data_IF_943275307545
#
_entry.id   IF_943275307545
#
_cell.length_a   1.000
_cell.length_b   1.000
_cell.length_c   1.000
_cell.angle_alpha   90.00
_cell.angle_beta   90.00
_cell.angle_gamma   90.00
#
_symmetry.space_group_name_H-M   'P 1'
#
loop_
_entity.id
_entity.type
_entity.pdbx_description
1 polymer ?
#
# COMPACT_ATOMS: atom_id res chain seq x y z
N UNK A 1 -1.00 -16.39 9.75
CA UNK A 1 -0.46 -14.89 9.18
C UNK A 1 -1.61 -13.90 9.17
N UNK A 2 -1.59 -12.97 10.38
CA UNK A 2 -2.61 -12.02 10.41
C UNK A 2 -2.65 -11.09 9.20
N UNK A 3 -3.96 -10.45 9.37
CA UNK A 3 -4.60 -9.55 8.05
C UNK A 3 -4.27 -8.05 8.83
N UNK A 4 -3.68 -7.02 8.04
CA UNK A 4 -3.85 -5.67 8.08
C UNK A 4 -4.53 -4.99 6.72
N UNK A 5 -5.66 -4.87 7.39
CA UNK A 5 -6.64 -4.24 6.12
C UNK A 5 -6.28 -2.50 6.15
N UNK A 6 -6.15 -2.35 4.48
CA UNK A 6 -5.76 -0.86 4.21
C UNK A 6 -6.90 -0.37 2.95
N UNK A 7 -7.92 0.65 3.83
CA UNK A 7 -9.25 1.07 2.87
C UNK A 7 -8.22 2.27 2.64
N UNK A 8 -7.92 2.62 1.03
CA UNK A 8 -8.08 3.93 0.24
C UNK A 8 -9.23 4.56 -0.26
N UNK A 9 -9.58 5.36 0.59
CA UNK A 9 -11.12 6.07 -0.24
C UNK A 9 -10.21 7.25 -0.89
N UNK A 10 -10.53 7.58 -2.23
CA UNK A 10 -10.42 9.26 -2.87
C UNK A 10 -11.44 10.31 -1.62
N UNK A 11 -10.77 11.27 -1.43
CA UNK A 11 -11.05 12.58 -1.13
C UNK A 11 -11.17 13.89 -2.01
N UNK A 12 -11.84 14.95 -1.56
CA UNK A 12 -11.72 15.68 -2.60
C UNK A 12 -10.36 16.23 -2.56
N UNK A 13 -9.98 17.25 -3.53
CA UNK A 13 -8.64 18.42 -3.15
C UNK A 13 -7.55 17.42 -3.59
N UNK A 14 -7.60 16.02 -4.35
CA UNK A 14 -6.30 15.42 -4.10
C UNK A 14 -5.85 14.22 -3.22
N UNK A 15 -6.40 14.38 -2.19
CA UNK A 15 -6.54 13.52 -0.97
C UNK A 15 -6.94 12.28 -1.08
N UNK A 16 -6.19 10.69 -0.25
CA UNK A 16 -6.74 10.34 -0.09
C UNK A 16 -6.91 9.32 1.08
N UNK A 17 -7.97 9.05 1.73
CA UNK A 17 -7.69 8.64 3.10
C UNK A 17 -7.18 7.24 3.38
N UNK A 18 -6.36 6.88 3.76
CA UNK A 18 -6.25 5.71 4.29
C UNK A 18 -6.64 5.41 5.82
N UNK A 19 -7.31 4.24 5.78
CA UNK A 19 -7.93 3.58 6.81
C UNK A 19 -7.44 2.62 7.33
N UNK A 20 -6.81 2.12 8.28
CA UNK A 20 -6.23 0.69 8.87
C UNK A 20 -7.04 -0.22 9.61
N UNK A 21 -7.23 -1.32 9.58
CA UNK A 21 -7.56 -2.07 10.90
C UNK A 21 -7.44 -3.29 10.48
N UNK A 22 -7.46 -4.33 11.62
CA UNK A 22 -6.72 -5.58 11.79
C UNK A 22 -7.93 -6.67 11.96
N UNK A 23 -9.00 -6.60 12.94
CA UNK A 23 -10.02 -7.32 13.27
C UNK A 23 -11.47 -6.36 13.23
N UNK A 24 -11.59 -4.92 13.52
CA UNK A 24 -13.07 -4.73 13.51
C UNK A 24 -13.12 -3.60 12.44
N UNK A 25 -13.63 -3.62 11.24
CA UNK A 25 -14.02 -2.03 10.46
C UNK A 25 -14.16 -1.04 10.89
N UNK A 26 -14.78 -1.03 12.03
CA UNK A 26 -15.65 -0.21 12.14
C UNK A 26 -14.89 0.67 13.32
N UNK A 27 -13.62 0.34 13.93
CA UNK A 27 -12.49 0.37 14.94
C UNK A 27 -11.53 0.44 13.69
N UNK A 28 -10.89 2.17 13.77
CA UNK A 28 -9.83 1.96 12.42
C UNK A 28 -9.12 3.39 13.10
N UNK A 29 -7.97 3.14 12.44
CA UNK A 29 -6.72 4.28 12.39
C UNK A 29 -6.78 5.16 11.26
N UNK A 30 -7.14 6.12 10.74
CA UNK A 30 -7.75 7.02 9.60
C UNK A 30 -6.55 8.10 9.54
N UNK A 31 -5.66 8.70 8.53
CA UNK A 31 -4.95 9.46 8.04
C UNK A 31 -4.95 10.02 6.19
N UNK A 32 -4.98 10.67 6.02
CA UNK A 32 -4.38 11.64 4.79
C UNK A 32 -3.51 11.74 3.84
N UNK A 33 -3.34 11.03 2.74
CA UNK A 33 -2.66 11.18 2.05
C UNK A 33 -2.54 11.87 0.89
N UNK A 34 -1.15 12.77 0.17
CA UNK A 34 -1.57 13.54 -0.59
C UNK A 34 -1.23 12.51 -1.60
N UNK A 35 -2.47 12.83 -2.76
CA UNK A 35 -2.20 12.24 -4.08
C UNK A 35 -0.94 13.15 -4.80
N UNK A 36 -0.31 13.93 -4.66
CA UNK A 36 0.87 14.53 -5.62
C UNK A 36 1.63 13.89 -5.32
N UNK A 37 1.87 13.72 -4.07
CA UNK A 37 3.37 12.50 -3.71
C UNK A 37 3.61 11.42 -4.81
N UNK A 38 2.60 10.87 -5.33
CA UNK A 38 2.47 9.64 -5.90
C UNK A 38 1.96 10.19 -7.41
N UNK A 39 1.87 11.21 -8.28
CA UNK A 39 0.67 11.56 -9.20
C UNK A 39 1.48 11.00 -10.22
N UNK A 40 2.63 11.39 -10.28
CA UNK A 40 3.22 10.33 -11.72
C UNK A 40 3.38 8.77 -11.57
N UNK A 41 3.34 8.53 -10.18
CA UNK A 41 3.18 6.90 -10.82
C UNK A 41 1.52 6.68 -11.01
N UNK A 42 0.95 7.46 -10.77
CA UNK A 42 -0.39 7.38 -11.09
C UNK A 42 -0.58 7.55 -13.07
N UNK A 43 -0.37 8.46 -13.25
CA UNK A 43 -0.30 8.88 -14.48
C UNK A 43 1.06 7.17 -15.25
N UNK A 44 1.66 6.61 -14.78
CA UNK A 44 2.20 5.97 -15.52
C UNK A 44 1.63 4.81 -15.40
N UNK A 45 1.04 4.20 -13.93
CA UNK A 45 -0.23 3.31 -13.86
C UNK A 45 -1.18 2.94 -14.99
N UNK A 46 -1.90 4.26 -15.36
CA UNK A 46 -2.67 4.11 -16.69
C UNK A 46 -2.21 3.73 -18.25
N UNK A 47 -0.51 3.81 -17.76
CA UNK A 47 0.02 3.54 -19.35
C UNK A 47 1.00 2.12 -19.76
N UNK A 48 1.51 2.08 -18.59
CA UNK A 48 3.03 1.31 -18.47
C UNK A 48 3.23 0.23 -17.22
N UNK A 49 2.63 0.50 -16.29
CA UNK A 49 3.07 -0.67 -15.46
C UNK A 49 3.10 -2.10 -15.94
N UNK A 50 1.56 -2.45 -17.52
CA UNK A 50 1.52 -3.72 -18.12
C UNK A 50 2.11 -3.57 -19.45
N UNK A 51 3.04 -2.97 -19.79
CA UNK A 51 4.37 -2.86 -20.80
C UNK A 51 5.76 -2.84 -20.42
N UNK A 52 6.62 -3.91 -20.91
CA UNK A 52 8.08 -3.67 -21.00
C UNK A 52 8.76 -2.24 -21.16
N UNK A 53 7.90 -1.64 -19.76
CA UNK A 53 9.68 -0.38 -19.44
C UNK A 53 10.42 -0.91 -18.24
N UNK A 54 11.05 -0.57 -18.65
CA UNK A 54 12.29 -0.57 -17.53
C UNK A 54 12.10 0.24 -16.12
N UNK A 55 10.96 -0.17 -15.20
CA UNK A 55 10.55 0.66 -14.14
C UNK A 55 11.53 0.46 -12.65
N UNK A 56 12.06 1.01 -12.74
CA UNK A 56 12.78 0.97 -11.43
C UNK A 56 11.84 0.61 -9.95
N UNK A 57 11.75 -0.84 -10.21
CA UNK A 57 10.65 -1.72 -8.79
C UNK A 57 11.00 -0.88 -7.60
N UNK A 58 12.41 -1.36 -7.15
CA UNK A 58 13.33 -0.39 -6.26
C UNK A 58 12.41 0.47 -5.37
N UNK A 59 12.84 1.91 -6.69
CA UNK A 59 12.30 3.24 -6.37
C UNK A 59 10.77 3.31 -6.40
N UNK A 60 9.99 2.92 -7.31
CA UNK A 60 8.52 2.09 -7.12
C UNK A 60 7.85 1.92 -5.90
N UNK A 61 8.82 0.79 -5.54
CA UNK A 61 8.18 0.71 -4.26
C UNK A 61 8.51 1.38 -3.08
N UNK A 62 9.50 2.14 -2.83
CA UNK A 62 9.78 2.65 -1.95
C UNK A 62 8.91 3.89 -1.68
N UNK A 63 8.58 4.46 -2.94
CA UNK A 63 7.75 5.75 -3.04
C UNK A 63 5.98 5.33 -2.39
N UNK A 64 5.99 3.98 -3.29
CA UNK A 64 4.63 3.65 -2.61
C UNK A 64 4.34 3.49 -1.21
N UNK A 65 5.65 2.46 -0.65
CA UNK A 65 5.94 1.86 1.01
C UNK A 65 5.71 3.63 1.46
N UNK A 66 6.83 4.55 1.21
CA UNK A 66 7.26 5.66 2.34
C UNK A 66 5.79 6.44 2.13
N UNK A 67 5.44 6.65 1.20
CA UNK A 67 3.71 7.51 1.24
C UNK A 67 2.60 6.74 1.83
N UNK A 68 2.84 5.18 2.28
CA UNK A 68 1.79 4.75 2.95
C UNK A 68 2.29 4.67 4.44
N UNK A 69 3.44 4.63 4.15
CA UNK A 69 3.95 4.55 5.98
C UNK A 69 3.88 6.11 6.48
N UNK A 70 4.30 7.23 5.43
CA UNK A 70 4.08 8.58 5.94
C UNK A 70 4.96 9.09 6.73
N UNK A 71 5.22 10.43 7.49
CA UNK A 71 5.96 10.62 9.10
C UNK A 71 6.08 9.49 10.25
N UNK A 72 4.42 8.92 10.49
CA UNK A 72 4.18 7.97 11.09
C UNK A 72 4.74 7.00 11.38
N UNK A 73 5.51 6.63 10.41
CA UNK A 73 6.24 4.95 10.31
C UNK A 73 5.03 4.15 10.52
N UNK A 74 4.13 3.96 10.80
CA UNK A 74 3.40 3.14 11.10
C UNK A 74 3.18 1.91 10.48
N UNK A 75 3.36 2.35 8.89
CA UNK A 75 3.44 0.74 8.33
C UNK A 75 4.70 -0.36 8.72
N UNK A 76 5.65 0.61 8.26
CA UNK A 76 7.41 0.07 8.90
C UNK A 76 7.05 -0.50 10.51
N UNK A 77 6.47 0.34 11.18
CA UNK A 77 6.31 -0.87 12.42
C UNK A 77 5.20 -1.89 12.82
N UNK A 78 4.69 -1.82 11.83
CA UNK A 78 3.51 -2.89 11.49
C UNK A 78 4.32 -4.15 11.28
N UNK A 79 5.47 -3.65 10.15
CA UNK A 79 5.99 -4.71 9.46
C UNK A 79 6.71 -5.06 10.28
N UNK A 80 7.45 -4.62 11.56
CA UNK A 80 8.60 -5.48 12.15
C UNK A 80 7.80 -5.79 13.35
N UNK A 81 6.46 -5.50 13.71
CA UNK A 81 5.97 -5.77 14.79
C UNK A 81 5.65 -7.70 14.95
N UNK A 82 5.46 -7.79 13.58
CA UNK A 82 5.24 -9.49 12.89
C UNK A 82 6.46 -10.38 12.67
N UNK A 83 6.43 -10.98 13.97
CA UNK A 83 7.67 -11.79 14.29
C UNK A 83 7.45 -13.44 13.89
N UNK A 84 8.38 -14.05 13.26
CA UNK A 84 7.91 -14.99 12.76
C UNK A 84 6.82 -16.05 12.38
N UNK A 85 5.76 -14.91 11.95
CA UNK A 85 5.01 -15.17 10.88
C UNK A 85 4.81 -14.53 10.13
N UNK A 86 4.33 -14.60 8.90
CA UNK A 86 3.95 -12.89 7.68
C UNK A 86 2.78 -12.72 7.59
N UNK A 87 2.61 -11.56 7.04
CA UNK A 87 1.17 -10.47 7.02
C UNK A 87 0.86 -10.32 5.63
N UNK A 88 -0.23 -10.52 5.81
CA UNK A 88 -1.41 -10.05 4.40
C UNK A 88 -1.30 -8.77 4.75
N UNK A 89 -1.07 -7.73 3.84
CA UNK A 89 -1.79 -6.85 3.92
C UNK A 89 -3.01 -6.10 2.36
N UNK A 90 -4.08 -6.40 3.00
CA UNK A 90 -5.26 -6.66 2.28
C UNK A 90 -5.95 -4.68 1.80
N UNK A 91 -5.48 -4.50 0.53
CA UNK A 91 -6.05 -3.18 0.21
C UNK A 91 -7.03 -3.16 -0.74
N UNK A 92 -7.55 -2.36 -0.35
CA UNK A 92 -9.40 -2.11 -0.72
C UNK A 92 -9.08 -0.51 -1.74
N UNK A 93 -8.54 -0.64 -2.73
CA UNK A 93 -8.24 0.06 -3.95
C UNK A 93 -9.37 0.21 -4.80
N UNK A 94 -9.39 1.59 -5.27
CA UNK A 94 -10.58 1.85 -6.98
C UNK A 94 -9.70 2.88 -7.18
N UNK A 95 -10.46 2.85 -8.61
CA UNK A 95 -9.42 3.77 -9.66
C UNK A 95 -8.18 3.81 -9.75
N UNK A 96 -7.58 5.32 -10.31
CA UNK A 96 -6.09 5.25 -10.34
C UNK A 96 -5.28 4.04 -9.49
N UNK A 97 -5.50 4.21 -8.27
CA UNK A 97 -4.96 3.50 -7.38
C UNK A 97 -4.79 2.05 -7.48
N UNK A 98 -6.30 1.68 -7.92
CA UNK A 98 -5.86 0.10 -8.70
C UNK A 98 -4.90 -0.69 -9.21
N UNK A 99 -4.30 0.19 -10.11
CA UNK A 99 -3.51 -0.05 -11.21
C UNK A 99 -2.21 0.23 -10.74
N UNK A 100 -1.76 0.50 -9.41
CA UNK A 100 -0.31 0.77 -8.88
C UNK A 100 -0.25 -0.81 -8.52
N UNK A 101 1.38 -1.03 -8.96
CA UNK A 101 2.01 -2.01 -8.04
C UNK A 101 2.39 -2.55 -6.83
N UNK A 102 1.34 -2.91 -6.20
CA UNK A 102 1.20 -3.18 -4.86
C UNK A 102 2.53 -3.77 -4.58
N UNK A 103 2.61 -4.70 -5.20
CA UNK A 103 3.63 -6.15 -5.35
C UNK A 103 4.82 -5.91 -5.04
N UNK A 104 5.19 -4.47 -5.24
CA UNK A 104 6.45 -4.24 -5.33
C UNK A 104 6.84 -3.43 -4.17
N UNK A 105 6.31 -2.83 -3.10
CA UNK A 105 6.16 -2.67 -2.30
C UNK A 105 7.87 -2.74 -1.33
N UNK A 106 8.19 -1.83 -0.94
CA UNK A 106 9.98 -1.89 -0.73
C UNK A 106 10.34 -1.22 0.69
N UNK A 107 10.90 -1.68 1.54
CA UNK A 107 10.89 -1.15 2.93
C UNK A 107 12.18 -0.53 2.99
N UNK A 108 12.98 -0.38 1.85
CA UNK A 108 14.15 0.58 2.18
C UNK A 108 15.13 -1.03 1.95
N UNK A 109 14.71 -1.69 2.68
CA UNK A 109 15.91 -3.01 2.10
C UNK A 109 15.94 -3.81 1.54
N UNK A 110 14.30 -4.47 1.61
CA UNK A 110 13.96 -5.40 0.48
C UNK A 110 12.56 -5.16 -0.04
N UNK A 111 12.07 -6.13 -1.41
CA UNK A 111 10.56 -6.28 -1.30
C UNK A 111 9.78 -6.87 -0.08
N UNK A 112 8.68 -6.54 0.19
CA UNK A 112 8.08 -6.88 1.79
C UNK A 112 7.48 -8.19 1.40
N UNK A 113 7.53 -8.82 0.19
CA UNK A 113 7.22 -10.57 -0.55
C UNK A 113 8.54 -11.13 -0.44
N UNK A 114 9.50 -10.36 -0.48
CA UNK A 114 10.69 -11.27 -0.28
C UNK A 114 11.47 -11.52 1.20
N UNK A 115 10.57 -11.08 2.13
CA UNK A 115 10.75 -10.90 3.33
C UNK A 115 10.31 -12.83 3.92
N UNK A 116 11.03 -13.01 4.59
CA UNK A 116 10.98 -14.62 4.93
C UNK A 116 10.59 -14.55 6.82
N UNK A 117 9.25 -14.81 7.51
CA UNK A 117 8.42 -15.09 6.31
C UNK A 117 7.78 -13.73 5.72
N UNK A 118 7.26 -14.05 4.95
CA UNK A 118 6.76 -12.86 3.95
C UNK A 118 5.65 -12.14 4.30
N UNK A 119 5.90 -10.71 3.56
CA UNK A 119 4.44 -9.71 3.67
C UNK A 119 4.03 -9.45 2.01
N UNK A 120 2.99 -9.96 2.17
CA UNK A 120 1.48 -9.72 1.14
C UNK A 120 0.81 -8.79 1.02
N UNK A 121 1.19 -8.11 -0.38
CA UNK A 121 -0.21 -7.01 -0.50
C UNK A 121 -0.89 -7.98 -1.35
N UNK A 122 -2.09 -7.95 -1.17
CA UNK A 122 -3.26 -8.55 -1.86
C UNK A 122 -4.41 -7.39 -1.96
N UNK A 123 -4.94 -7.22 -3.21
CA UNK A 123 -6.37 -6.24 -3.29
C UNK A 123 -7.12 -7.07 -2.67
N UNK A 124 -8.23 -6.62 -2.11
CA UNK A 124 -9.00 -7.03 -1.06
C UNK A 124 -10.38 -6.17 -1.75
N UNK A 125 -11.11 -6.96 -2.32
CA UNK A 125 -12.92 -6.35 -2.71
C UNK A 125 -13.04 -5.86 -1.16
N UNK A 126 -13.14 -4.85 -0.59
CA UNK A 126 -14.06 -4.26 0.70
C UNK A 126 -15.74 -4.84 -0.08
N UNK A 127 -16.38 -5.82 0.95
CA UNK A 127 -17.69 -5.43 0.50
C UNK A 127 -18.36 -4.40 0.14
N UNK A 128 -19.43 -3.92 -0.36
CA UNK A 128 -20.03 -2.43 -0.19
C UNK A 128 -20.76 -2.64 0.70
N UNK A 129 -20.67 -1.48 1.94
CA UNK A 129 -21.65 -1.34 2.75
C UNK A 129 -22.04 -0.34 2.19
#
# INVERSE_FOLDING_TARGET
MPVLHLDLKPKQDDWVELRCHRDNPNDYDSRNLPLAQIADLLERAETDYYTRLPVDYVQTGRRLFDWLDGEAGWLRQACQSVRGEGLILALAVTGGLAHLPWEVLHDGQSFLVERQPGIVPVRWAASPG
#
